data_IF_607476215522
#
_entry.id   IF_607476215522
#
_cell.length_a   1.000
_cell.length_b   1.000
_cell.length_c   1.000
_cell.angle_alpha   90.00
_cell.angle_beta   90.00
_cell.angle_gamma   90.00
#
_symmetry.space_group_name_H-M   'P 1'
#
loop_
_entity.id
_entity.type
_entity.pdbx_description
1 polymer ?
#
# COMPACT_ATOMS: atom_id res chain seq x y z
N UNK A 1 -1.72 18.21 19.86
CA UNK A 1 -2.80 17.43 18.74
C UNK A 1 -4.35 18.04 18.78
N UNK A 2 -4.79 18.33 18.08
CA UNK A 2 -6.00 19.22 18.05
C UNK A 2 -6.59 18.47 16.65
N UNK A 3 -7.30 17.23 16.46
CA UNK A 3 -7.89 16.36 15.91
C UNK A 3 -9.43 16.86 15.64
N UNK A 4 -9.91 17.32 14.50
CA UNK A 4 -11.49 17.72 14.08
C UNK A 4 -12.06 16.36 13.49
N UNK A 5 -12.72 16.02 14.07
CA UNK A 5 -13.81 15.00 14.21
C UNK A 5 -15.18 15.68 12.89
N UNK A 6 -15.24 15.25 12.09
CA UNK A 6 -16.83 15.82 11.04
C UNK A 6 -17.62 14.70 11.79
N UNK A 7 -17.53 13.72 12.58
CA UNK A 7 -18.88 13.10 13.46
C UNK A 7 -18.71 11.99 14.61
N UNK A 8 -19.36 12.85 15.64
CA UNK A 8 -19.32 12.24 16.88
C UNK A 8 -19.75 10.60 17.01
N UNK A 9 -18.92 10.04 16.90
CA UNK A 9 -19.55 8.12 17.48
C UNK A 9 -18.20 7.48 17.41
N UNK A 10 -17.28 7.52 16.68
CA UNK A 10 -15.76 6.23 16.39
C UNK A 10 -14.96 6.19 17.29
N UNK A 11 -15.12 6.30 18.99
CA UNK A 11 -13.46 5.82 19.36
C UNK A 11 -12.62 4.73 18.72
N UNK A 12 -13.37 4.17 18.04
CA UNK A 12 -12.49 3.33 16.92
C UNK A 12 -11.33 3.69 16.34
N UNK A 13 -11.61 4.87 15.51
CA UNK A 13 -10.85 5.40 14.55
C UNK A 13 -9.72 6.39 15.26
N UNK A 14 -9.25 5.79 16.47
CA UNK A 14 -8.40 6.29 17.63
C UNK A 14 -7.32 5.58 17.49
N UNK A 15 -7.74 3.84 17.70
CA UNK A 15 -6.75 2.95 17.88
C UNK A 15 -5.98 2.49 15.68
N UNK A 16 -4.96 3.07 15.90
CA UNK A 16 -3.78 3.02 14.94
C UNK A 16 -3.46 1.29 14.87
N UNK A 17 -4.67 0.41 14.08
CA UNK A 17 -4.32 -1.06 14.35
C UNK A 17 -3.60 -1.72 13.46
N UNK A 18 -2.25 -2.23 13.60
CA UNK A 18 -0.97 -2.15 12.25
C UNK A 18 -1.17 -4.06 12.01
N UNK A 19 -2.72 -4.34 12.63
CA UNK A 19 -2.59 -5.78 12.15
C UNK A 19 -3.50 -6.16 10.34
N UNK A 20 -3.88 -4.99 9.40
CA UNK A 20 -4.06 -5.38 8.63
C UNK A 20 -3.25 -4.90 7.63
N UNK A 21 -2.19 -4.49 7.59
CA UNK A 21 -0.88 -4.22 7.06
C UNK A 21 0.08 -5.68 6.97
N UNK A 22 0.25 -6.15 8.16
CA UNK A 22 0.77 -7.14 9.04
C UNK A 22 0.08 -8.53 8.10
N UNK A 23 -1.28 -8.84 8.19
CA UNK A 23 -2.00 -9.79 7.48
C UNK A 23 -2.00 -9.62 5.47
N UNK A 24 -2.10 -8.48 5.05
CA UNK A 24 -1.42 -8.55 3.60
C UNK A 24 -0.47 -8.91 3.66
N UNK A 25 0.83 -8.33 4.07
CA UNK A 25 2.39 -8.51 3.72
C UNK A 25 2.61 -10.25 3.88
N UNK A 26 2.07 -10.75 4.98
CA UNK A 26 2.58 -12.24 5.84
C UNK A 26 1.50 -13.39 4.62
N UNK A 27 0.36 -12.51 4.07
CA UNK A 27 -0.52 -13.45 3.34
C UNK A 27 0.42 -13.91 1.86
N UNK A 28 1.18 -12.67 1.56
CA UNK A 28 1.90 -12.74 0.17
C UNK A 28 3.51 -12.99 0.81
N UNK A 29 3.64 -13.48 1.70
CA UNK A 29 4.92 -14.28 1.87
C UNK A 29 6.16 -13.41 2.18
N UNK A 30 5.53 -12.05 2.47
CA UNK A 30 6.50 -10.24 3.26
C UNK A 30 6.60 -11.06 4.59
N UNK A 31 7.67 -10.98 5.26
CA UNK A 31 8.15 -11.30 6.63
C UNK A 31 7.76 -9.61 7.47
N UNK A 32 7.08 -9.62 8.18
CA UNK A 32 7.17 -8.27 8.91
C UNK A 32 7.80 -8.20 10.52
N UNK A 33 7.77 -6.83 10.97
CA UNK A 33 8.66 -6.60 12.08
C UNK A 33 8.05 -4.99 12.53
N UNK A 34 8.20 -5.06 14.00
CA UNK A 34 7.84 -3.66 14.86
C UNK A 34 9.16 -2.81 14.80
N UNK A 35 10.44 -3.47 14.78
CA UNK A 35 11.40 -2.48 14.13
C UNK A 35 11.75 -2.17 12.98
N UNK A 36 12.88 -1.08 12.73
CA UNK A 36 13.29 -0.53 11.50
C UNK A 36 13.95 -1.81 11.05
N UNK A 37 13.20 -1.50 9.16
CA UNK A 37 13.70 -2.22 8.46
C UNK A 37 13.53 -1.68 6.89
N UNK A 38 14.30 -1.95 6.01
CA UNK A 38 14.87 -1.03 5.08
C UNK A 38 13.27 -0.50 3.98
N UNK A 39 12.60 -1.23 4.24
CA UNK A 39 11.10 -1.17 4.08
C UNK A 39 10.09 -1.19 5.00
N UNK A 40 9.25 -0.31 5.04
CA UNK A 40 8.26 0.57 6.14
C UNK A 40 7.23 0.39 5.25
N UNK A 41 5.83 0.22 6.01
CA UNK A 41 4.58 0.38 5.73
C UNK A 41 3.72 0.93 6.55
N UNK A 42 2.89 1.85 5.88
CA UNK A 42 2.35 2.78 6.52
C UNK A 42 0.72 2.75 6.37
N UNK A 43 -0.56 1.90 6.24
CA UNK A 43 -1.37 2.00 5.76
C UNK A 43 -2.98 2.54 6.73
N UNK A 44 -3.98 2.90 6.35
CA UNK A 44 -5.08 3.67 6.71
C UNK A 44 -4.74 4.99 7.59
N UNK A 45 -5.28 5.63 8.92
CA UNK A 45 -5.61 6.48 9.09
C UNK A 45 -4.11 6.45 9.84
N UNK A 46 -3.47 5.25 10.10
CA UNK A 46 -1.71 5.91 11.00
C UNK A 46 -1.03 6.90 10.32
N UNK A 47 -1.20 7.42 8.95
CA UNK A 47 -0.29 8.05 8.85
C UNK A 47 -0.47 9.90 9.22
N UNK A 48 -1.74 9.59 10.05
CA UNK A 48 -2.00 11.04 11.03
C UNK A 48 -0.91 11.00 12.32
N UNK A 49 -0.46 9.85 13.07
CA UNK A 49 -0.02 9.72 13.89
C UNK A 49 1.46 10.20 14.13
N UNK A 50 2.03 10.39 12.37
CA UNK A 50 3.76 10.76 12.42
C UNK A 50 3.69 12.23 12.67
N UNK A 51 4.49 12.69 13.33
CA UNK A 51 5.32 13.95 12.43
C UNK A 51 5.96 14.56 11.17
N UNK A 52 5.94 15.34 11.13
CA UNK A 52 6.70 15.76 10.00
C UNK A 52 7.85 15.25 9.63
N UNK A 53 9.00 15.41 10.87
CA UNK A 53 10.17 14.99 10.63
C UNK A 53 10.47 13.43 10.60
N UNK A 54 9.43 12.28 11.08
CA UNK A 54 9.12 11.16 11.14
C UNK A 54 8.74 11.30 9.54
N UNK A 55 7.78 11.84 9.47
CA UNK A 55 7.05 11.59 7.68
C UNK A 55 8.69 11.57 6.90
N UNK A 56 8.90 12.75 6.79
CA UNK A 56 10.37 13.10 6.24
C UNK A 56 11.67 11.67 6.16
N UNK A 57 11.61 11.27 7.34
CA UNK A 57 12.25 10.12 7.02
C UNK A 57 12.03 8.80 6.91
N UNK A 58 11.16 8.48 7.19
CA UNK A 58 10.29 7.41 6.60
C UNK A 58 10.16 7.67 4.76
N UNK A 59 9.86 9.11 3.99
CA UNK A 59 9.97 9.55 2.47
C UNK A 59 11.38 9.30 2.34
N UNK A 60 12.66 9.16 3.23
CA UNK A 60 13.73 9.12 2.67
C UNK A 60 14.50 7.67 2.43
N UNK A 61 13.59 6.81 2.71
CA UNK A 61 14.17 5.52 2.86
C UNK A 61 12.60 3.90 1.50
N UNK A 62 12.68 2.84 1.46
CA UNK A 62 11.91 2.48 0.75
C UNK A 62 10.24 2.51 1.69
N UNK A 63 8.83 2.73 1.23
CA UNK A 63 7.64 3.53 2.10
C UNK A 63 6.72 2.60 1.27
N UNK A 64 5.72 2.02 1.74
CA UNK A 64 4.65 1.17 0.99
C UNK A 64 3.71 1.89 1.73
N UNK A 65 2.46 2.46 0.85
CA UNK A 65 1.36 3.44 1.35
C UNK A 65 0.07 2.84 0.87
N UNK A 66 -0.77 2.43 1.29
CA UNK A 66 -2.06 2.21 0.39
C UNK A 66 -3.12 3.90 0.11
N UNK A 67 -4.16 3.52 -0.23
CA UNK A 67 -5.03 4.83 -1.10
C UNK A 67 -5.11 5.66 0.46
N UNK A 68 -5.51 5.51 1.34
CA UNK A 68 -5.70 6.09 2.87
C UNK A 68 -4.61 7.24 3.23
N UNK A 69 -3.85 6.55 3.42
CA UNK A 69 -2.17 7.33 3.73
C UNK A 69 -1.77 8.08 2.52
N UNK A 70 -1.38 7.69 1.43
CA UNK A 70 -1.35 8.55 0.43
C UNK A 70 -2.55 9.70 0.28
N UNK A 71 -3.72 9.56 0.41
CA UNK A 71 -4.68 10.61 0.44
C UNK A 71 -4.34 11.79 1.60
N UNK A 72 -3.81 10.82 2.79
CA UNK A 72 -3.64 11.60 4.16
C UNK A 72 -1.94 12.89 4.13
N UNK A 73 -0.78 11.96 3.52
CA UNK A 73 -0.11 12.21 3.08
C UNK A 73 0.38 13.60 2.18
N UNK A 74 -0.87 13.27 0.85
CA UNK A 74 -0.95 14.27 -0.32
C UNK A 74 -1.76 15.47 0.77
N UNK A 75 -2.73 15.38 1.87
CA UNK A 75 -4.01 16.77 2.14
C UNK A 75 -2.34 17.47 3.09
N UNK A 76 -1.53 16.94 3.09
CA UNK A 76 -0.52 17.24 4.81
C UNK A 76 0.66 18.26 3.46
N UNK A 77 0.69 18.10 2.10
CA UNK A 77 1.73 18.59 1.51
C UNK A 77 3.02 17.88 0.57
N UNK A 78 2.46 16.54 0.94
CA UNK A 78 3.56 15.17 0.87
C UNK A 78 3.28 14.95 -1.20
N UNK A 79 2.59 15.13 -1.41
CA UNK A 79 2.23 14.57 -2.68
C UNK A 79 3.87 14.52 -3.93
N UNK A 80 4.42 15.60 -3.89
CA UNK A 80 5.23 15.58 -4.77
C UNK A 80 6.81 14.86 -4.60
N UNK A 81 6.37 14.59 -3.20
CA UNK A 81 7.45 13.27 -2.90
C UNK A 81 6.76 11.90 -2.75
N UNK A 82 5.82 11.82 -3.16
CA UNK A 82 4.89 10.57 -2.97
C UNK A 82 5.10 10.16 -4.87
N UNK A 83 5.23 11.19 -5.40
CA UNK A 83 5.32 11.29 -7.01
C UNK A 83 3.58 11.15 -7.40
N UNK A 84 2.70 11.47 -6.42
CA UNK A 84 1.33 10.82 -6.83
C UNK A 84 0.51 11.59 -6.21
N UNK A 85 -0.65 12.71 -6.78
CA UNK A 85 -1.47 13.18 -6.38
C UNK A 85 -3.29 12.13 -5.81
N UNK A 86 -3.65 12.24 -5.32
CA UNK A 86 -5.01 11.50 -4.62
C UNK A 86 -6.13 12.36 -5.14
N UNK A 87 -7.06 12.01 -6.48
CA UNK A 87 -8.21 13.41 -6.25
C UNK A 87 -9.00 13.04 -5.34
N UNK A 88 -9.27 11.74 -4.88
CA UNK A 88 -10.36 11.21 -3.50
C UNK A 88 -10.34 10.28 -3.31
N UNK A 89 -10.91 10.06 -1.94
CA UNK A 89 -11.52 8.33 -1.50
C UNK A 89 -12.76 8.36 -2.30
N UNK A 90 -12.98 7.31 -2.87
CA UNK A 90 -14.54 7.06 -3.48
C UNK A 90 -14.94 5.41 -2.90
N UNK A 91 -15.83 5.80 -2.55
CA UNK A 91 -16.82 4.65 -1.60
C UNK A 91 -17.58 3.24 -2.76
N UNK A 92 -17.29 2.65 -2.49
CA UNK A 92 -17.84 1.28 -3.29
C UNK A 92 -19.45 1.86 -3.65
N UNK A 93 -20.18 2.31 -2.80
CA UNK A 93 -21.52 2.75 -2.32
C UNK A 93 -22.08 4.44 -3.09
N UNK A 94 -21.18 5.02 -3.11
CA UNK A 94 -20.62 6.46 -3.56
C UNK A 94 -21.85 6.40 -4.94
N UNK A 95 -22.69 6.04 -5.37
CA UNK A 95 -23.43 5.81 -6.61
C UNK A 95 -24.67 6.68 -6.86
N UNK A 96 -24.95 7.83 -6.54
CA UNK A 96 -26.15 8.71 -6.73
C UNK A 96 -26.39 8.86 -8.50
N UNK A 97 -25.91 8.64 -9.17
CA UNK A 97 -25.44 9.61 -10.48
C UNK A 97 -24.46 8.51 -11.95
N UNK A 98 -23.91 7.53 -11.53
CA UNK A 98 -23.01 7.10 -12.66
C UNK A 98 -22.38 5.52 -12.13
N UNK A 99 -22.14 4.74 -13.12
CA UNK A 99 -21.86 3.62 -12.57
C UNK A 99 -20.67 3.05 -12.23
N UNK A 100 -20.67 1.83 -11.50
CA UNK A 100 -19.57 2.06 -9.84
C UNK A 100 -17.81 2.45 -10.58
N UNK A 101 -17.39 2.90 -9.86
CA UNK A 101 -16.02 3.55 -10.57
C UNK A 101 -15.23 2.43 -10.51
N UNK A 102 -14.93 1.20 -10.10
CA UNK A 102 -14.23 0.20 -10.53
C UNK A 102 -14.49 -1.47 -10.82
N UNK A 103 -13.98 -2.27 -11.43
CA UNK A 103 -14.38 -3.80 -11.32
C UNK A 103 -13.03 -4.24 -11.34
N UNK A 104 -12.22 -4.06 -11.47
CA UNK A 104 -10.60 -4.55 -11.63
C UNK A 104 -9.39 -3.34 -11.69
N UNK A 105 -8.48 -3.96 -11.66
CA UNK A 105 -6.97 -3.85 -11.67
C UNK A 105 -6.16 -4.58 -12.98
N UNK A 106 -6.04 -3.69 -13.98
CA UNK A 106 -5.46 -4.65 -15.06
C UNK A 106 -3.86 -4.15 -14.81
N UNK A 107 -2.91 -5.35 -14.89
CA UNK A 107 -1.13 -5.12 -15.58
C UNK A 107 -1.23 -6.01 -16.63
N UNK A 108 -0.80 -5.81 -17.45
CA UNK A 108 -0.89 -6.17 -19.06
C UNK A 108 -2.25 -6.87 -19.59
N UNK A 109 -2.10 -8.37 -19.74
CA UNK A 109 -2.98 -9.52 -19.80
C UNK A 109 -3.78 -9.59 -18.39
N UNK A 110 -3.17 -9.29 -17.52
CA UNK A 110 -3.88 -9.64 -16.28
C UNK A 110 -4.64 -8.66 -15.81
N UNK A 111 -5.76 -9.42 -14.94
CA UNK A 111 -6.60 -8.78 -14.58
C UNK A 111 -7.24 -9.62 -12.82
N UNK A 112 -7.17 -8.71 -12.00
CA UNK A 112 -7.50 -8.61 -10.40
C UNK A 112 -8.60 -7.91 -10.24
N UNK A 113 -9.83 -8.74 -9.47
CA UNK A 113 -10.66 -8.40 -8.60
C UNK A 113 -10.38 -7.54 -7.76
N UNK A 114 -10.60 -6.74 -7.90
CA UNK A 114 -10.67 -5.17 -6.89
C UNK A 114 -11.66 -4.80 -6.53
N UNK A 115 -12.99 -5.70 -6.49
CA UNK A 115 -14.61 -5.54 -5.85
C UNK A 115 -14.67 -5.76 -4.68
N UNK A 116 -13.82 -6.46 -3.65
CA UNK A 116 -13.77 -6.72 -2.73
C UNK A 116 -13.42 -5.41 -1.45
N UNK A 117 -12.91 -4.03 -2.12
CA UNK A 117 -12.37 -2.84 -1.81
C UNK A 117 -13.37 -2.44 -1.42
N UNK A 118 -13.67 -1.22 0.14
CA UNK A 118 -14.85 -0.73 0.50
C UNK A 118 -14.78 0.65 -0.04
N UNK A 119 -13.94 1.22 -0.51
CA UNK A 119 -13.09 2.46 -1.27
C UNK A 119 -11.99 2.07 -2.06
N UNK A 120 -11.50 3.17 -3.09
CA UNK A 120 -10.41 3.15 -4.02
C UNK A 120 -10.23 4.39 -3.80
N UNK A 121 -8.74 4.99 -3.74
CA UNK A 121 -8.07 6.33 -3.62
C UNK A 121 -7.93 6.38 -5.33
N UNK A 122 -8.44 7.28 -5.86
CA UNK A 122 -8.10 7.76 -7.63
C UNK A 122 -6.74 8.07 -7.38
N UNK A 123 -6.09 7.46 -7.97
CA UNK A 123 -4.47 8.05 -8.00
C UNK A 123 -4.11 8.65 -9.24
N UNK A 124 -3.21 9.89 -9.17
CA UNK A 124 -3.23 11.09 -10.42
C UNK A 124 -1.86 10.51 -10.19
N UNK A 125 -0.52 9.52 -11.03
CA UNK A 125 0.59 9.65 -10.64
C UNK A 125 1.17 11.10 -11.60
N UNK A 126 2.36 12.18 -10.76
CA UNK A 126 2.80 12.82 -11.67
C UNK A 126 4.18 12.16 -12.07
N UNK A 127 5.13 12.99 -12.94
CA UNK A 127 6.01 13.06 -13.63
C UNK A 127 6.80 12.27 -12.70
N UNK A 128 7.81 11.16 -14.12
CA UNK A 128 8.51 10.34 -13.34
C UNK A 128 8.08 9.08 -12.29
N UNK A 129 6.79 9.27 -11.99
CA UNK A 129 6.46 7.87 -11.55
C UNK A 129 5.72 7.20 -12.63
N UNK A 130 6.19 5.68 -12.23
CA UNK A 130 6.39 4.38 -13.11
C UNK A 130 4.67 3.87 -12.59
N UNK A 131 3.36 3.45 -13.32
CA UNK A 131 2.54 2.88 -13.71
C UNK A 131 2.42 1.65 -13.59
N UNK A 132 2.18 0.53 -12.62
CA UNK A 132 2.77 -0.75 -12.72
C UNK A 132 0.94 -1.28 -13.42
N UNK A 133 -0.20 -0.71 -12.44
CA UNK A 133 -1.20 -1.35 -13.13
C UNK A 133 -2.42 0.21 -12.74
N UNK A 134 -3.23 -0.65 -13.87
CA UNK A 134 -4.36 0.59 -13.51
C UNK A 134 -5.89 -0.17 -13.14
N UNK A 135 -6.75 0.70 -12.42
CA UNK A 135 -8.10 0.79 -12.00
C UNK A 135 -8.86 0.42 -13.05
N UNK A 136 -9.89 -0.30 -13.27
CA UNK A 136 -10.38 0.36 -14.89
C UNK A 136 -11.90 -0.11 -14.47
N UNK A 137 -13.01 0.92 -14.76
CA UNK A 137 -14.35 0.75 -14.74
C UNK A 137 -14.78 -0.73 -15.03
N UNK A 138 -16.10 -0.69 -14.45
CA UNK A 138 -17.14 -1.88 -15.45
C UNK A 138 -16.96 -1.79 -16.67
N UNK A 139 -17.21 -0.95 -17.50
CA UNK A 139 -17.09 -0.38 -19.19
C UNK A 139 -15.79 -0.59 -19.89
N UNK A 140 -14.97 -1.06 -19.42
CA UNK A 140 -13.37 -1.12 -19.55
C UNK A 140 -12.67 0.15 -19.72
N UNK A 141 -13.22 1.18 -19.44
CA UNK A 141 -12.49 2.44 -19.32
C UNK A 141 -11.65 2.63 -17.97
N UNK A 142 -10.15 3.42 -18.58
CA UNK A 142 -9.07 3.87 -17.12
C UNK A 142 -9.78 4.53 -16.40
N UNK A 143 -9.61 4.19 -14.95
CA UNK A 143 -10.48 5.06 -13.59
C UNK A 143 -9.23 5.75 -13.26
N UNK A 144 -7.76 5.39 -13.27
CA UNK A 144 -6.60 6.00 -12.72
C UNK A 144 -5.74 4.70 -11.97
N UNK A 145 -4.66 5.29 -11.41
CA UNK A 145 -3.40 3.81 -11.23
C UNK A 145 -4.25 3.32 -9.82
N UNK A 146 -3.36 1.91 -10.52
CA UNK A 146 -3.97 1.06 -9.35
C UNK A 146 -2.94 0.78 -8.25
N UNK A 147 -1.65 0.91 -8.97
CA UNK A 147 -0.25 0.53 -8.08
C UNK A 147 0.62 1.34 -8.79
N UNK A 148 1.96 2.41 -8.38
CA UNK A 148 2.67 3.19 -8.72
C UNK A 148 4.06 3.01 -7.68
N UNK A 149 5.14 3.17 -8.56
CA UNK A 149 6.55 3.26 -7.58
C UNK A 149 7.06 4.63 -8.23
N UNK A 150 7.50 5.60 -7.56
CA UNK A 150 8.38 7.13 -7.76
C UNK A 150 9.90 6.74 -6.83
N UNK A 151 10.36 7.51 -7.10
CA UNK A 151 11.73 7.98 -6.66
C UNK A 151 12.14 9.20 -6.41
N UNK A 152 11.72 9.65 -4.81
CA UNK A 152 11.53 10.92 -4.97
C UNK A 152 12.75 12.20 -4.63
N UNK A 153 12.81 13.12 -4.04
CA UNK A 153 14.03 13.87 -4.57
C UNK A 153 14.83 14.21 -3.39
N UNK A 154 14.47 13.03 -2.18
CA UNK A 154 15.13 12.76 -0.92
C UNK A 154 16.02 11.31 -1.65
N UNK A 155 16.15 11.11 -2.55
CA UNK A 155 16.41 9.16 -2.54
C UNK A 155 15.54 8.26 -2.56
N UNK A 156 14.95 8.89 -1.19
CA UNK A 156 13.63 7.33 -1.03
C UNK A 156 12.66 6.94 -2.08
N UNK A 157 12.16 5.95 -2.06
CA UNK A 157 11.59 4.67 -2.90
C UNK A 157 9.54 4.69 -2.23
N UNK A 158 8.96 4.99 -3.49
CA UNK A 158 8.13 5.06 -2.74
C UNK A 158 6.87 4.17 -3.62
N UNK A 159 5.88 3.32 -2.53
CA UNK A 159 4.96 2.77 -3.66
C UNK A 159 3.73 2.80 -3.09
N UNK A 160 2.57 3.22 -3.69
CA UNK A 160 1.55 3.57 -3.69
C UNK A 160 0.44 2.54 -4.63
N UNK A 161 -0.31 1.54 -3.29
CA UNK A 161 -2.06 0.93 -3.69
C UNK A 161 -2.61 1.75 -3.64
N UNK A 162 -3.67 1.65 -4.54
CA UNK A 162 -4.78 2.14 -4.54
C UNK A 162 -6.27 1.81 -3.99
N UNK A 163 -5.95 0.45 -3.23
CA UNK A 163 -6.61 -0.07 -2.27
C UNK A 163 -6.64 0.88 -1.09
N UNK A 164 -7.76 0.94 -0.39
CA UNK A 164 -7.60 1.19 0.91
C UNK A 164 -8.42 0.45 2.00
N UNK A 165 -8.25 -0.76 1.47
CA UNK A 165 -8.01 -1.97 2.68
C UNK A 165 -7.62 -2.90 1.89
N UNK A 166 -5.76 -2.81 1.97
CA UNK A 166 -5.26 -4.43 0.93
C UNK A 166 -5.27 -5.38 1.72
N UNK A 167 -5.47 -5.29 2.65
CA UNK A 167 -6.04 -7.27 3.48
C UNK A 167 -7.11 -7.54 2.59
N UNK A 168 -7.93 -7.26 2.37
CA UNK A 168 -8.90 -7.22 1.79
C UNK A 168 -8.98 -8.11 0.13
N UNK A 169 -7.89 -7.34 -0.32
CA UNK A 169 -7.51 -7.70 -1.80
C UNK A 169 -7.27 -9.29 -1.59
N UNK A 170 -8.03 -9.42 -2.83
CA UNK A 170 -8.00 -11.68 -3.24
C UNK A 170 -6.64 -11.97 -2.98
N UNK A 171 -6.31 -13.05 -3.13
CA UNK A 171 -5.04 -13.54 -2.84
C UNK A 171 -4.81 -14.35 -4.20
N UNK A 172 -4.09 -14.07 -4.91
CA UNK A 172 -3.22 -14.64 -6.14
C UNK A 172 -1.77 -14.70 -6.58
N UNK A 173 -1.23 -15.52 -7.33
CA UNK A 173 -0.15 -15.41 -7.26
C UNK A 173 0.42 -14.30 -8.04
N UNK A 174 -0.53 -13.13 -9.01
CA UNK A 174 -0.65 -12.90 -9.49
C UNK A 174 0.15 -11.46 -8.63
N UNK A 175 -1.02 -11.46 -7.62
CA UNK A 175 -1.02 -10.37 -6.65
C UNK A 175 -0.10 -9.91 -5.60
N UNK A 176 0.79 -11.50 -5.69
CA UNK A 176 2.21 -12.07 -4.52
C UNK A 176 3.51 -11.44 -5.21
N UNK A 177 3.75 -11.58 -6.67
CA UNK A 177 4.78 -11.14 -7.64
C UNK A 177 4.48 -9.89 -7.84
N UNK A 178 3.24 -9.20 -7.95
CA UNK A 178 3.51 -8.00 -7.80
C UNK A 178 3.60 -6.91 -6.81
N UNK A 179 3.34 -7.70 -5.32
CA UNK A 179 3.91 -7.14 -4.43
C UNK A 179 5.11 -7.60 -4.20
N UNK A 180 5.75 -8.32 -4.48
CA UNK A 180 6.76 -8.94 -4.24
C UNK A 180 8.06 -7.52 -4.93
N UNK A 181 7.85 -7.77 -6.38
CA UNK A 181 8.13 -6.38 -7.10
C UNK A 181 8.54 -5.06 -6.34
N UNK A 182 7.15 -4.82 -6.21
CA UNK A 182 7.00 -3.64 -5.16
C UNK A 182 8.24 -3.24 -4.23
N UNK A 183 8.00 -4.49 -2.91
CA UNK A 183 8.78 -4.82 -1.99
C UNK A 183 10.50 -4.64 -2.74
N UNK A 184 10.66 -5.04 -3.61
CA UNK A 184 12.25 -5.08 -4.22
C UNK A 184 12.39 -3.99 -4.80
N UNK A 185 11.63 -2.96 -5.21
CA UNK A 185 11.56 -1.82 -5.91
C UNK A 185 12.10 -0.91 -4.47
N UNK A 186 11.23 -0.97 -3.37
CA UNK A 186 11.38 -0.13 -2.25
C UNK A 186 12.60 -0.69 -1.40
N UNK A 187 13.35 -1.73 -1.60
CA UNK A 187 14.63 -2.13 -0.65
C UNK A 187 15.73 -1.60 -2.19
N UNK A 188 15.23 -1.06 -2.89
CA UNK A 188 16.60 -0.55 -3.58
C UNK A 188 17.58 -1.28 -4.45
N UNK A 189 18.40 -1.39 -4.36
CA UNK A 189 20.09 -2.07 -5.56
C UNK A 189 20.47 -2.48 -4.76
N UNK A 190 20.21 -2.96 -3.53
CA UNK A 190 21.12 -4.41 -2.37
C UNK A 190 19.78 -5.15 -1.39
N UNK A 191 18.61 -5.77 -2.51
CA UNK A 191 17.52 -6.43 -1.57
C UNK A 191 18.04 -6.87 -0.64
N UNK A 192 17.10 -7.47 0.74
CA UNK A 192 17.95 -8.15 1.51
C UNK A 192 16.77 -9.34 2.30
N UNK A 193 15.83 -8.99 2.13
CA UNK A 193 14.66 -9.31 2.59
C UNK A 193 14.24 -10.38 1.98
N UNK A 194 13.48 -11.73 2.75
CA UNK A 194 13.84 -13.03 1.97
C UNK A 194 12.09 -12.91 1.62
N UNK A 195 11.79 -13.00 0.51
CA UNK A 195 10.51 -13.19 0.33
C UNK A 195 9.89 -15.09 -0.10
N UNK A 196 8.99 -15.23 0.24
CA UNK A 196 8.61 -16.08 0.29
C UNK A 196 7.06 -16.30 -1.10
N UNK A 197 7.42 -17.90 -2.01
CA UNK A 197 6.52 -17.62 -2.77
C UNK A 197 6.09 -19.11 -2.86
N UNK A 198 4.50 -19.18 -2.90
CA UNK A 198 3.92 -20.57 -2.04
C UNK A 198 2.36 -20.39 -2.20
N UNK A 199 2.06 -21.10 -1.86
CA UNK A 199 0.10 -21.61 -1.52
C UNK A 199 -0.09 -20.50 -0.44
N UNK A 200 -1.38 -20.60 -0.03
CA UNK A 200 -1.67 -19.02 1.01
C UNK A 200 -1.20 -20.21 2.47
N UNK A 201 -1.30 -19.64 3.59
CA UNK A 201 -0.90 -20.01 4.47
C UNK A 201 0.75 -19.99 5.18
N UNK A 202 1.38 -19.94 4.21
CA UNK A 202 2.89 -19.96 4.37
C UNK A 202 3.48 -18.40 4.95
N UNK A 203 3.40 -19.14 6.28
CA UNK A 203 4.04 -17.27 7.00
C UNK A 203 5.47 -17.69 7.12
N UNK A 204 6.54 -16.75 6.52
CA UNK A 204 7.28 -16.74 6.57
C UNK A 204 8.09 -16.07 7.97
N UNK A 205 8.71 -16.50 8.74
CA UNK A 205 9.67 -16.32 10.16
C UNK A 205 11.39 -16.20 9.65
N UNK A 206 11.45 -14.84 9.97
CA UNK A 206 12.86 -14.34 9.85
C UNK A 206 13.32 -14.47 11.35
N UNK A 207 14.70 -14.74 11.73
CA UNK A 207 15.12 -14.66 12.82
C UNK A 207 16.56 -14.64 13.13
N UNK A 208 17.01 -13.53 14.06
CA UNK A 208 18.08 -13.87 14.34
C UNK A 208 19.06 -14.89 15.18
N UNK A 209 19.72 -15.66 15.05
CA UNK A 209 20.16 -16.30 15.69
C UNK A 209 21.72 -16.42 15.88
N UNK A 210 22.57 -17.16 16.80
CA UNK A 210 23.55 -17.40 17.35
C UNK A 210 24.57 -17.91 16.16
N UNK A 211 24.04 -18.28 14.80
CA UNK A 211 24.77 -18.34 13.82
C UNK A 211 24.50 -18.02 13.06
N UNK A 212 23.40 -16.60 12.95
CA UNK A 212 22.96 -15.78 11.39
C UNK A 212 21.68 -15.51 11.85
N UNK A 213 21.01 -15.43 10.16
CA UNK A 213 19.84 -15.24 10.10
C UNK A 213 19.03 -16.80 9.73
N UNK A 214 17.90 -16.99 10.31
CA UNK A 214 17.24 -17.89 9.94
C UNK A 214 15.65 -17.94 9.69
N UNK A 215 15.63 -18.39 8.66
CA UNK A 215 14.15 -18.47 7.82
C UNK A 215 13.57 -19.74 8.28
N UNK A 216 12.16 -19.66 8.54
CA UNK A 216 11.39 -20.76 8.72
C UNK A 216 10.14 -20.23 8.41
N UNK A 217 9.59 -21.30 7.06
CA UNK A 217 8.24 -21.19 6.68
C UNK A 217 7.26 -22.19 7.62
N UNK A 218 6.29 -21.77 8.18
CA UNK A 218 5.18 -22.36 8.80
C UNK A 218 4.04 -22.03 7.73
N UNK A 219 3.42 -23.51 7.90
CA UNK A 219 2.16 -23.66 7.45
C UNK A 219 0.80 -24.10 8.11
#
# INVERSE_FOLDING_TARGET
AHVRTRRPGHLADLAVDPTPAADFLLRYGVPVTAQDAPVRVLFGQSAWAFDDAQVRRMLAGGLLLDGTAAHILGERGYAALLGVGVDGIVGREDHVEGEGPYAYERHGDLVLSVNVQPALARLRPGDGTEVWSTVHTPDGSAWGAARCVHTNALGGRVGVLAATAPHLLPYDDEGQRLLHAMVRYLEGPAPRLPLVSGGPHLIPRLARTADGLRLAVAG
#
